data_IF_580592778943
#
_entry.id   IF_580592778943
#
_cell.length_a   1.000
_cell.length_b   1.000
_cell.length_c   1.000
_cell.angle_alpha   90.00
_cell.angle_beta   90.00
_cell.angle_gamma   90.00
#
_symmetry.space_group_name_H-M   'P 1'
#
loop_
_entity.id
_entity.type
_entity.pdbx_description
1 polymer ?
#
# COMPACT_ATOMS: atom_id res chain seq x y z
N UNK A 1 -11.57 -26.53 10.05
CA UNK A 1 -10.21 -26.06 9.31
C UNK A 1 -9.19 -26.85 10.28
N UNK A 2 -7.94 -27.16 9.77
CA UNK A 2 -7.01 -27.59 9.98
C UNK A 2 -6.04 -26.42 10.62
N UNK A 3 -5.39 -26.42 11.72
CA UNK A 3 -4.82 -25.20 11.80
C UNK A 3 -3.78 -24.53 11.04
N UNK A 4 -2.86 -25.71 9.93
CA UNK A 4 -1.99 -25.08 9.53
C UNK A 4 -2.95 -24.33 7.99
N UNK A 5 -3.80 -24.91 7.72
CA UNK A 5 -4.71 -24.58 6.78
C UNK A 5 -5.48 -23.29 6.83
N UNK A 6 -5.27 -22.62 8.29
CA UNK A 6 -5.99 -21.71 8.83
C UNK A 6 -4.96 -20.91 8.54
N UNK A 7 -4.12 -20.72 9.01
CA UNK A 7 -2.44 -19.97 9.17
C UNK A 7 -2.82 -19.57 7.40
N UNK A 8 -2.22 -20.30 6.60
CA UNK A 8 -2.44 -19.99 5.04
C UNK A 8 -3.45 -19.00 4.23
N UNK A 9 -4.69 -19.42 4.73
CA UNK A 9 -5.95 -18.48 4.63
C UNK A 9 -5.51 -17.42 5.20
N UNK A 10 -5.21 -16.83 6.13
CA UNK A 10 -5.13 -15.87 7.13
C UNK A 10 -3.98 -15.15 6.99
N UNK A 11 -2.77 -15.39 6.63
CA UNK A 11 -1.99 -14.70 5.34
C UNK A 11 -2.21 -14.65 4.47
N UNK A 12 -2.42 -14.88 3.64
CA UNK A 12 -3.70 -14.66 2.32
C UNK A 12 -4.08 -13.62 2.39
N UNK A 13 -5.39 -13.09 3.54
CA UNK A 13 -6.26 -12.25 3.48
C UNK A 13 -5.53 -11.13 3.98
N UNK A 14 -4.46 -11.49 4.83
CA UNK A 14 -3.71 -10.30 5.37
C UNK A 14 -3.39 -9.74 4.70
N UNK A 15 -2.24 -10.50 3.02
CA UNK A 15 -1.93 -9.80 2.21
C UNK A 15 -2.48 -8.67 1.18
N UNK A 16 -4.04 -8.97 1.37
CA UNK A 16 -4.68 -8.48 0.85
C UNK A 16 -4.40 -6.59 0.75
N UNK A 17 -3.98 -6.31 1.63
CA UNK A 17 -3.39 -4.88 2.27
C UNK A 17 -2.25 -4.68 1.10
N UNK A 18 -1.60 -5.54 0.92
CA UNK A 18 -0.70 -4.82 -0.49
C UNK A 18 -1.53 -4.51 -1.92
N UNK A 19 -2.56 -5.40 -2.16
CA UNK A 19 -3.19 -4.65 -3.13
C UNK A 19 -4.26 -3.13 -2.90
N UNK A 20 -4.46 -3.12 -1.46
CA UNK A 20 -4.74 -1.48 -1.21
C UNK A 20 -3.77 -0.66 -1.28
N UNK A 21 -2.40 -0.74 -0.60
CA UNK A 21 -1.23 -0.31 -1.04
C UNK A 21 -1.03 0.35 -2.40
N UNK A 22 -1.68 -0.45 -3.27
CA UNK A 22 -1.14 -0.57 -4.53
C UNK A 22 -1.83 0.29 -5.32
N UNK A 23 -3.39 0.11 -5.30
CA UNK A 23 -4.43 1.00 -5.41
C UNK A 23 -4.14 2.96 -5.21
N UNK A 24 -3.89 2.60 -3.67
CA UNK A 24 -3.35 3.66 -3.10
C UNK A 24 -2.67 4.89 -4.13
N UNK A 25 -1.41 3.93 -4.02
CA UNK A 25 -0.43 4.44 -5.01
C UNK A 25 -0.54 5.05 -6.07
N UNK A 26 -1.22 4.11 -6.76
CA UNK A 26 -1.58 4.39 -8.38
C UNK A 26 -2.60 5.62 -8.41
N UNK A 27 -3.41 5.49 -7.32
CA UNK A 27 -4.07 7.20 -7.49
C UNK A 27 -3.20 7.88 -6.99
N UNK A 28 -2.48 8.32 -5.88
CA UNK A 28 -1.49 9.30 -5.63
C UNK A 28 -0.88 10.09 -6.86
N UNK A 29 -0.63 8.96 -7.55
CA UNK A 29 0.35 9.06 -8.58
C UNK A 29 -0.07 9.81 -10.35
N UNK A 30 -1.04 8.68 -10.05
CA UNK A 30 -1.88 9.26 -11.28
C UNK A 30 -2.80 10.49 -11.11
N UNK A 31 -3.27 10.80 -10.30
CA UNK A 31 -3.88 12.10 -9.40
C UNK A 31 -2.96 13.40 -9.83
N UNK A 32 -1.33 13.11 -8.99
CA UNK A 32 -0.36 14.03 -9.57
C UNK A 32 -0.11 14.39 -11.03
N UNK A 33 -0.19 13.02 -11.88
CA UNK A 33 0.35 13.27 -12.86
C UNK A 33 -0.74 14.18 -14.24
N UNK A 34 -1.58 13.69 -13.79
CA UNK A 34 -3.35 14.53 -14.38
C UNK A 34 -2.98 16.31 -13.59
N UNK A 35 -2.79 16.26 -12.39
CA UNK A 35 -2.20 17.71 -11.98
C UNK A 35 -1.23 18.77 -12.54
N UNK A 36 -0.51 17.79 -12.67
CA UNK A 36 1.03 18.46 -13.24
C UNK A 36 1.11 18.60 -14.39
N UNK A 37 0.31 18.05 -15.50
CA UNK A 37 0.12 18.06 -16.76
C UNK A 37 -0.66 19.34 -16.66
N UNK A 38 -1.72 19.82 -16.03
CA UNK A 38 -2.28 20.70 -16.21
C UNK A 38 -1.77 22.10 -15.54
N UNK A 39 -1.24 22.00 -14.46
CA UNK A 39 -0.49 22.77 -13.44
C UNK A 39 1.05 23.02 -13.66
N UNK A 40 2.04 23.08 -14.68
CA UNK A 40 3.12 22.56 -14.34
C UNK A 40 3.71 23.41 -13.60
N UNK A 41 3.60 24.57 -12.95
CA UNK A 41 4.53 25.48 -12.15
C UNK A 41 4.26 25.44 -10.80
N UNK A 42 2.63 24.44 -10.52
CA UNK A 42 2.49 24.23 -9.24
C UNK A 42 3.50 22.76 -8.86
N UNK A 43 3.59 21.68 -9.99
CA UNK A 43 4.23 20.55 -9.83
C UNK A 43 5.12 20.49 -8.63
N UNK A 44 6.29 21.06 -8.75
CA UNK A 44 7.14 21.17 -7.54
C UNK A 44 6.95 21.46 -6.35
N UNK A 45 6.35 22.20 -6.06
CA UNK A 45 5.73 22.83 -4.75
C UNK A 45 4.81 21.60 -4.51
N UNK A 46 4.06 20.78 -4.63
CA UNK A 46 3.28 19.62 -3.88
C UNK A 46 4.04 18.55 -4.52
N UNK A 47 5.18 18.33 -4.49
CA UNK A 47 6.21 17.15 -4.58
C UNK A 47 6.55 16.16 -3.49
N UNK A 48 6.55 17.23 -2.39
CA UNK A 48 6.96 16.73 -0.97
C UNK A 48 5.44 16.17 -0.38
N UNK A 49 4.21 16.22 -0.57
CA UNK A 49 3.11 15.95 -0.27
C UNK A 49 2.34 14.49 -1.05
N UNK A 50 3.35 14.31 -2.18
CA UNK A 50 3.25 13.45 -3.25
C UNK A 50 3.85 12.14 -2.41
N UNK A 51 5.21 12.64 -2.14
CA UNK A 51 5.97 11.41 -1.55
C UNK A 51 5.77 11.04 -0.01
N UNK A 52 5.05 12.12 0.56
CA UNK A 52 4.41 11.92 1.73
C UNK A 52 2.80 11.00 1.50
N UNK A 53 2.60 11.13 0.75
CA UNK A 53 1.28 10.20 0.39
C UNK A 53 1.47 8.70 0.35
N UNK A 54 2.77 8.44 -0.43
CA UNK A 54 3.16 7.35 -0.80
C UNK A 54 3.62 6.52 0.21
N UNK A 55 4.73 7.24 0.90
CA UNK A 55 5.10 6.67 1.93
C UNK A 55 3.88 5.75 3.26
N UNK A 56 2.72 6.82 3.31
CA UNK A 56 2.06 6.55 4.09
C UNK A 56 1.22 5.66 3.16
N UNK A 57 0.99 5.60 2.51
CA UNK A 57 0.49 4.02 1.65
C UNK A 57 1.00 3.01 1.28
N UNK A 58 1.92 2.88 1.31
CA UNK A 58 2.75 2.07 1.50
C UNK A 58 3.45 1.19 2.49
N UNK A 59 3.02 2.14 3.64
CA UNK A 59 3.61 1.90 4.92
C UNK A 59 2.30 0.73 5.87
N UNK A 60 1.40 1.11 4.99
CA UNK A 60 0.09 0.42 5.08
C UNK A 60 0.18 -1.16 4.78
N UNK A 61 0.33 -0.87 3.37
CA UNK A 61 0.89 -2.60 2.90
C UNK A 61 1.73 -3.36 3.48
N UNK A 62 2.83 -2.74 4.18
CA UNK A 62 3.99 -3.29 4.86
C UNK A 62 3.46 -4.18 6.23
N UNK A 63 2.87 -3.38 6.76
CA UNK A 63 2.11 -3.50 8.04
C UNK A 63 0.79 -4.92 7.71
N UNK A 64 0.56 -5.06 6.78
CA UNK A 64 -0.70 -5.94 6.31
C UNK A 64 0.62 -7.65 5.92
N UNK A 65 1.71 -6.88 5.05
CA UNK A 65 2.46 -7.87 4.86
C UNK A 65 3.44 -8.62 6.24
N UNK A 66 3.41 -7.69 7.27
CA UNK A 66 4.28 -7.90 8.42
C UNK A 66 2.92 -9.01 9.37
N UNK A 67 1.50 -8.87 9.30
CA UNK A 67 1.14 -9.94 9.74
C UNK A 67 0.87 -10.76 9.22
N UNK A 68 0.91 -10.62 7.71
CA UNK A 68 1.33 -12.51 7.58
C UNK A 68 1.89 -13.30 7.30
N UNK A 69 3.27 -12.51 7.50
CA UNK A 69 4.49 -13.15 8.27
C UNK A 69 4.34 -13.89 9.41
N UNK A 70 4.07 -13.14 9.96
CA UNK A 70 3.37 -13.78 11.67
C UNK A 70 2.65 -14.34 11.70
N UNK A 71 1.47 -14.35 11.04
CA UNK A 71 1.00 -15.81 11.07
C UNK A 71 1.31 -17.04 10.34
N UNK A 72 2.02 -16.54 9.15
CA UNK A 72 2.42 -17.99 8.83
C UNK A 72 3.90 -18.71 9.62
N UNK A 73 4.61 -17.96 10.17
CA UNK A 73 5.71 -18.53 10.87
C UNK A 73 6.08 -18.18 12.40
N UNK A 74 5.53 -17.29 13.33
CA UNK A 74 5.34 -17.34 14.59
C UNK A 74 3.97 -18.05 15.20
N UNK A 75 2.99 -17.87 14.32
CA UNK A 75 1.66 -18.20 15.06
C UNK A 75 1.68 -19.75 14.68
#
# INVERSE_FOLDING_TARGET
MDPSAAKLIGAGLASIALVGAGVGIGTIFGNYLQGALRNPSAAPTQFANLLLGFALAEATGLFGLVVALIILFVS
#
